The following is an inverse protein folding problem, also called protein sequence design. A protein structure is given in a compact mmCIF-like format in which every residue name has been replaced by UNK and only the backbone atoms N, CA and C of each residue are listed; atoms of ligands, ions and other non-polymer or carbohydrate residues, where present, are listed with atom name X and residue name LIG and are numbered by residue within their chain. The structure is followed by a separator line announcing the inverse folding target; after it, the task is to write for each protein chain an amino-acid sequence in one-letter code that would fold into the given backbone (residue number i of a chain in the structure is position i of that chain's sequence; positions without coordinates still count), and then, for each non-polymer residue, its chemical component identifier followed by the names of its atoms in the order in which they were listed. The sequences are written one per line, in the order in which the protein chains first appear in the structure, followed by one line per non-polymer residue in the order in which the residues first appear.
data_IF_076598343225
#
_entry.id   IF_076598343225
#
_cell.length_a   1.000
_cell.length_b   1.000
_cell.length_c   1.000
_cell.angle_alpha   90.00
_cell.angle_beta   90.00
_cell.angle_gamma   90.00
#
_symmetry.space_group_name_H-M   'P 1'
#
loop_
_entity.id
_entity.type
_entity.pdbx_description
1 polymer ?
#
# COMPACT_ATOMS: atom_id res chain seq x y z
N UNK A 1 -17.78 -3.24 21.18
CA UNK A 1 -17.87 -2.46 20.31
C UNK A 1 -16.41 -3.05 19.55
N UNK A 2 -16.53 -2.76 18.47
CA UNK A 2 -16.18 -3.59 17.00
C UNK A 2 -15.32 -2.26 16.60
N UNK A 3 -14.10 -1.96 17.30
CA UNK A 3 -13.10 -0.99 16.41
C UNK A 3 -12.79 -0.94 15.07
N UNK A 4 -13.56 -0.61 14.07
CA UNK A 4 -13.76 0.04 12.66
C UNK A 4 -12.12 -0.94 11.87
N UNK A 5 -12.34 -1.90 11.84
CA UNK A 5 -11.60 -2.59 10.86
C UNK A 5 -11.87 -2.33 9.62
N UNK A 6 -12.57 -1.69 8.69
CA UNK A 6 -12.90 -1.74 7.64
C UNK A 6 -12.09 -1.45 6.53
N UNK A 7 -11.15 -1.86 5.46
CA UNK A 7 -10.48 -1.21 4.29
C UNK A 7 -10.95 -0.06 3.80
N UNK A 8 -10.11 0.80 4.20
CA UNK A 8 -10.16 1.74 2.89
C UNK A 8 -10.64 1.79 1.60
N UNK A 9 -10.72 1.02 0.90
CA UNK A 9 -11.00 1.27 -0.62
C UNK A 9 -12.16 0.22 -0.69
N UNK A 10 -12.61 -0.88 -0.05
CA UNK A 10 -13.47 -2.02 -0.49
C UNK A 10 -14.50 -2.14 0.70
N UNK A 11 -14.59 -1.61 2.07
CA UNK A 11 -15.09 -1.19 3.09
C UNK A 11 -15.30 -3.14 3.95
N UNK A 12 -14.55 -3.91 3.56
CA UNK A 12 -14.45 -5.28 4.16
C UNK A 12 -13.52 -5.52 5.19
N UNK A 13 -13.72 -6.00 6.12
CA UNK A 13 -13.27 -6.37 6.86
C UNK A 13 -11.36 -6.60 6.76
N UNK A 14 -10.31 -6.28 7.63
CA UNK A 14 -8.93 -5.93 7.43
C UNK A 14 -8.63 -7.24 8.28
N UNK A 15 -9.06 -7.82 8.71
CA UNK A 15 -8.91 -9.15 9.79
C UNK A 15 -7.69 -8.63 10.76
N UNK A 16 -6.92 -9.28 11.13
CA UNK A 16 -5.78 -9.56 12.22
C UNK A 16 -4.69 -8.82 12.10
N UNK A 17 -4.69 -9.06 10.48
CA UNK A 17 -3.17 -8.16 10.13
C UNK A 17 -3.23 -7.02 8.57
N UNK A 18 -3.84 -6.13 9.17
CA UNK A 18 -4.47 -5.09 8.08
C UNK A 18 -2.69 -5.17 6.92
N UNK A 19 -2.74 -4.69 5.99
CA UNK A 19 -1.87 -3.46 5.31
C UNK A 19 -2.05 -2.88 5.36
N UNK A 20 -1.04 -2.07 6.19
CA UNK A 20 -1.06 -0.37 6.12
C UNK A 20 -0.01 0.42 5.51
N UNK A 21 -0.58 1.57 4.86
CA UNK A 21 -0.16 2.41 3.75
C UNK A 21 0.09 3.42 4.37
N UNK A 22 1.08 4.36 4.66
CA UNK A 22 1.72 5.37 5.19
C UNK A 22 2.01 6.26 4.59
N UNK A 23 1.10 7.87 4.25
CA UNK A 23 0.80 8.49 3.55
C UNK A 23 1.62 10.40 4.66
N UNK A 24 2.01 11.05 3.62
CA UNK A 24 2.12 11.96 4.84
C UNK A 24 0.51 12.82 4.89
N UNK A 25 -0.70 12.16 4.72
CA UNK A 25 -1.97 13.10 5.19
C UNK A 25 -2.57 12.18 5.96
N UNK A 26 -2.15 10.99 6.23
CA UNK A 26 -2.44 9.71 6.84
C UNK A 26 -2.16 8.42 6.68
N UNK A 27 -2.60 7.34 8.00
CA UNK A 27 -2.27 6.44 7.54
C UNK A 27 -3.76 5.25 7.23
N UNK A 28 -3.59 4.74 5.90
CA UNK A 28 -4.49 3.84 5.21
C UNK A 28 -4.40 2.36 5.78
N UNK A 29 -5.44 1.51 5.89
CA UNK A 29 -5.66 0.02 6.24
C UNK A 29 -6.78 -0.49 5.24
N UNK A 30 -5.40 -1.60 4.74
CA UNK A 30 -6.80 -2.54 3.76
C UNK A 30 -6.59 -3.51 4.15
N UNK A 31 -7.69 -4.54 3.45
CA UNK A 31 -7.56 -5.77 3.57
C UNK A 31 -6.59 -7.06 2.80
N UNK A 32 -5.76 -6.34 2.04
CA UNK A 32 -5.40 -7.31 1.17
C UNK A 32 -4.16 -6.50 0.11
N UNK A 33 -3.75 -6.98 -0.37
CA UNK A 33 -2.46 -5.77 -1.11
C UNK A 33 -2.97 -5.19 -2.34
N UNK A 34 -4.37 -6.28 -3.13
CA UNK A 34 -4.74 -5.44 -3.73
C UNK A 34 -5.35 -4.14 -3.99
N UNK A 35 -6.19 -4.31 -2.96
CA UNK A 35 -6.83 -3.12 -2.47
C UNK A 35 -5.44 -2.06 -1.76
N UNK A 36 -4.34 -1.88 -1.70
CA UNK A 36 -3.85 -1.28 -1.39
C UNK A 36 -2.62 -0.53 -2.72
N UNK A 37 -2.32 -1.45 -3.50
CA UNK A 37 -2.04 -1.21 -4.85
C UNK A 37 -3.19 -0.40 -6.18
N UNK A 38 -4.00 -0.75 -5.62
CA UNK A 38 -5.08 0.09 -6.24
C UNK A 38 -5.09 1.74 -5.95
N UNK A 39 -4.99 1.45 -4.53
CA UNK A 39 -4.77 2.82 -4.01
C UNK A 39 -3.83 3.88 -4.19
N UNK A 40 -2.82 3.12 -3.89
CA UNK A 40 -1.40 3.64 -4.86
C UNK A 40 -1.65 4.19 -6.26
N UNK A 41 -2.16 3.52 -7.02
CA UNK A 41 -2.33 3.61 -8.04
C UNK A 41 -3.57 4.48 -8.67
N UNK A 42 -4.57 4.58 -7.91
CA UNK A 42 -5.43 5.93 -8.23
C UNK A 42 -4.46 7.30 -7.08
N UNK A 43 -4.02 7.30 -6.44
CA UNK A 43 -3.47 8.47 -5.79
C UNK A 43 -1.88 8.91 -6.02
N UNK A 44 -1.40 8.23 -6.99
CA UNK A 44 -0.22 8.25 -8.23
C UNK A 44 0.79 8.20 -6.59
N UNK A 45 0.51 7.71 -5.71
CA UNK A 45 1.35 7.08 -4.86
C UNK A 45 2.30 6.27 -5.05
N UNK A 46 3.71 6.77 -5.81
CA UNK A 46 5.06 6.18 -6.01
C UNK A 46 5.63 5.91 -4.35
N UNK A 47 5.27 4.76 -3.64
CA UNK A 47 6.17 4.28 -2.50
C UNK A 47 7.88 4.40 -2.73
N UNK A 48 7.88 5.27 -2.26
CA UNK A 48 9.60 5.12 -2.10
C UNK A 48 9.86 4.00 -2.18
N UNK A 49 9.85 2.83 -3.20
CA UNK A 49 10.92 1.77 -3.19
C UNK A 49 12.17 2.54 -3.11
N UNK A 50 12.98 1.65 -2.13
CA UNK A 50 14.37 2.01 -2.73
C UNK A 50 14.56 1.52 -3.59
N UNK A 51 14.60 2.79 -4.96
CA UNK A 51 14.91 1.90 -6.31
C UNK A 51 16.63 1.35 -6.26
N UNK A 52 16.45 0.63 -5.67
CA UNK A 52 17.73 -0.22 -6.37
C UNK A 52 17.95 -0.37 -7.62
N UNK A 53 18.03 0.67 -8.39
CA UNK A 53 18.57 0.98 -9.43
C UNK A 53 20.06 0.08 -9.88
N UNK A 54 19.93 -0.88 -10.08
CA UNK A 54 21.42 -1.59 -9.99
C UNK A 54 21.04 -1.47 -11.66
N UNK A 55 21.70 -0.49 -12.36
CA UNK A 55 21.55 -0.16 -13.50
C UNK A 55 23.39 -0.89 -14.20
N UNK A 56 23.59 -2.02 -13.82
CA UNK A 56 24.42 -2.85 -14.75
C UNK A 56 24.68 -3.55 -16.17
N UNK A 57 24.77 -2.62 -17.24
CA UNK A 57 25.13 -2.51 -18.29
C UNK A 57 26.55 -3.35 -18.48
N UNK A 58 27.00 -4.54 -17.70
CA UNK A 58 27.62 -5.10 -18.16
C UNK A 58 28.23 -5.50 -19.88
N UNK A 59 28.99 -4.53 -20.12
CA UNK A 59 29.51 -4.57 -21.21
C UNK A 59 30.53 -5.82 -21.71
N UNK A 60 30.25 -7.03 -22.31
CA UNK A 60 32.18 -7.18 -22.59
C UNK A 60 31.46 -8.09 -24.48
#
# INVERSE_FOLDING_TARGET
MSENRACDLCGLDVGAKPFLLHTPDKQYQFCCEGCRGIYEMLHDIKEATPDNNDNQPKSS
#
